data_IF_996331637292
#
_entry.id   IF_996331637292
#
_cell.length_a   1.000
_cell.length_b   1.000
_cell.length_c   1.000
_cell.angle_alpha   90.00
_cell.angle_beta   90.00
_cell.angle_gamma   90.00
#
_symmetry.space_group_name_H-M   'P 1'
#
loop_
_entity.id
_entity.type
_entity.pdbx_description
1 polymer ?
#
# COMPACT_ATOMS: atom_id res chain seq x y z
N UNK A 1 -27.61 14.28 -17.54
CA UNK A 1 -25.79 13.49 -17.14
C UNK A 1 -26.48 13.51 -16.03
N UNK A 2 -25.71 12.21 -15.58
CA UNK A 2 -25.22 12.01 -14.13
C UNK A 2 -24.01 12.08 -13.32
N UNK A 3 -24.13 12.72 -12.58
CA UNK A 3 -22.45 13.50 -12.19
C UNK A 3 -22.40 13.20 -10.59
N UNK A 4 -20.86 12.62 -9.98
CA UNK A 4 -20.65 11.91 -9.06
C UNK A 4 -19.69 12.74 -8.44
N UNK A 5 -19.87 12.91 -7.33
CA UNK A 5 -18.99 14.23 -6.96
C UNK A 5 -17.38 13.43 -6.03
N UNK A 6 -16.14 13.95 -6.33
CA UNK A 6 -15.24 13.05 -5.59
C UNK A 6 -14.07 14.31 -4.95
N UNK A 7 -13.39 13.66 -4.05
CA UNK A 7 -12.24 14.33 -4.24
C UNK A 7 -10.71 13.64 -4.33
N UNK A 8 -10.11 14.72 -4.82
CA UNK A 8 -8.55 13.98 -5.47
C UNK A 8 -7.76 13.52 -4.39
N UNK A 9 -7.22 13.14 -3.98
CA UNK A 9 -6.26 12.91 -2.91
C UNK A 9 -4.79 12.36 -2.69
N UNK A 10 -3.83 12.41 -2.78
CA UNK A 10 -2.49 11.10 -2.25
C UNK A 10 -2.35 11.22 -1.29
N UNK A 11 -1.20 10.09 -0.84
CA UNK A 11 -0.17 10.10 0.36
C UNK A 11 1.02 9.36 -0.31
N UNK A 12 1.90 10.88 -0.54
CA UNK A 12 3.21 10.77 -0.80
C UNK A 12 3.39 10.48 -2.65
N UNK A 13 2.39 10.87 -3.27
CA UNK A 13 2.11 10.11 -4.55
C UNK A 13 1.22 8.93 -4.87
N UNK A 14 1.14 8.44 -4.17
CA UNK A 14 0.24 7.00 -4.01
C UNK A 14 -1.35 7.55 -4.51
N UNK A 15 -1.95 8.12 -5.58
CA UNK A 15 -2.88 9.08 -5.75
C UNK A 15 -4.48 8.29 -5.65
N UNK A 16 -5.60 8.67 -5.08
CA UNK A 16 -6.74 8.14 -4.85
C UNK A 16 -8.16 9.59 -5.43
N UNK A 17 -8.75 8.63 -6.04
CA UNK A 17 -10.18 9.50 -6.30
C UNK A 17 -11.46 9.00 -4.63
N UNK A 18 -11.78 9.56 -3.87
CA UNK A 18 -11.62 9.42 -2.75
C UNK A 18 -13.38 9.41 -3.02
N UNK A 19 -14.48 8.96 -2.64
CA UNK A 19 -15.81 9.07 -2.79
C UNK A 19 -16.63 8.79 -1.66
N UNK A 20 -17.85 9.70 -1.04
CA UNK A 20 -18.71 9.96 0.03
C UNK A 20 -19.38 8.97 -0.25
N UNK A 21 -19.35 7.99 0.50
CA UNK A 21 -20.74 6.59 0.51
C UNK A 21 -21.16 6.87 1.90
N UNK A 22 -21.05 7.90 3.03
CA UNK A 22 -21.56 8.62 4.27
C UNK A 22 -22.61 9.17 3.75
N UNK A 23 -22.12 10.27 2.73
CA UNK A 23 -23.41 11.50 2.50
C UNK A 23 -24.02 11.22 1.26
N UNK A 24 -23.87 10.34 0.56
CA UNK A 24 -24.56 9.94 -0.86
C UNK A 24 -24.59 8.14 -1.11
N UNK A 25 -25.50 8.22 -2.10
CA UNK A 25 -25.63 6.89 -2.57
C UNK A 25 -24.85 6.93 -3.52
N UNK A 26 -24.26 5.59 -3.71
CA UNK A 26 -23.03 5.08 -4.73
C UNK A 26 -23.33 4.59 -6.03
N UNK A 27 -23.10 4.65 -7.05
CA UNK A 27 -23.81 3.76 -7.92
C UNK A 27 -22.66 2.34 -7.63
N UNK A 28 -23.15 1.04 -8.28
CA UNK A 28 -21.95 0.17 -8.57
C UNK A 28 -20.78 0.74 -8.51
N UNK A 29 -19.90 0.41 -7.98
CA UNK A 29 -18.36 0.85 -8.14
C UNK A 29 -17.21 -0.14 -9.06
N UNK A 30 -17.20 -1.37 -9.05
CA UNK A 30 -16.38 -2.28 -9.22
C UNK A 30 -16.27 -1.83 -10.84
N UNK A 31 -17.25 -1.83 -11.66
CA UNK A 31 -17.38 -1.41 -13.18
C UNK A 31 -16.84 -0.20 -13.43
N UNK A 32 -16.82 0.63 -12.30
CA UNK A 32 -16.46 2.42 -12.38
C UNK A 32 -15.48 2.39 -12.28
N UNK A 33 -14.75 1.99 -11.43
CA UNK A 33 -13.04 1.68 -10.49
C UNK A 33 -12.09 1.94 -12.11
N UNK A 34 -12.17 0.47 -12.76
CA UNK A 34 -11.23 0.58 -13.86
C UNK A 34 -11.62 2.19 -14.72
N UNK A 35 -12.72 2.35 -15.12
CA UNK A 35 -13.09 3.65 -15.72
C UNK A 35 -12.57 4.76 -15.38
N UNK A 36 -12.90 5.12 -14.08
CA UNK A 36 -12.69 6.38 -13.37
C UNK A 36 -10.94 6.70 -13.08
N UNK A 37 -10.00 5.12 -12.84
CA UNK A 37 -8.81 5.20 -12.86
C UNK A 37 -7.94 5.29 -14.06
N UNK A 38 -8.41 5.11 -14.95
CA UNK A 38 -7.76 5.48 -16.51
C UNK A 38 -7.29 6.76 -16.41
N UNK A 39 -6.22 6.98 -16.61
CA UNK A 39 -5.30 8.36 -16.50
C UNK A 39 -5.32 9.13 -18.23
N UNK A 40 -6.15 8.51 -18.71
CA UNK A 40 -6.27 9.43 -20.30
C UNK A 40 -7.36 9.47 -20.87
N UNK A 41 -8.50 8.61 -20.48
CA UNK A 41 -10.21 8.61 -20.56
C UNK A 41 -11.07 9.15 -19.05
N UNK A 42 -10.51 8.80 -18.18
CA UNK A 42 -10.88 9.02 -16.53
C UNK A 42 -10.56 9.95 -16.02
N UNK A 43 -10.69 9.86 -14.85
CA UNK A 43 -10.01 11.26 -13.69
C UNK A 43 -8.61 10.73 -13.70
N UNK A 44 -7.98 9.27 -13.41
CA UNK A 44 -6.86 8.86 -13.43
C UNK A 44 -6.16 8.92 -12.15
N UNK A 45 -6.17 7.67 -11.63
CA UNK A 45 -5.38 7.16 -10.31
C UNK A 45 -5.24 5.84 -9.77
N UNK A 46 -3.75 5.79 -8.97
CA UNK A 46 -3.81 4.28 -8.54
C UNK A 46 -5.38 3.46 -8.33
N UNK A 47 -5.74 4.00 -7.12
CA UNK A 47 -6.78 3.70 -6.82
C UNK A 47 -7.92 4.68 -6.58
N UNK A 48 -9.10 4.11 -6.61
CA UNK A 48 -10.59 4.19 -6.08
C UNK A 48 -10.67 4.35 -4.49
N UNK A 49 -10.94 4.86 -3.61
CA UNK A 49 -11.28 4.89 -2.11
C UNK A 49 -12.78 5.44 -1.89
N UNK A 50 -13.45 4.25 -1.13
CA UNK A 50 -14.89 4.68 -0.73
C UNK A 50 -14.53 5.00 0.89
N UNK A 51 -15.56 5.74 1.10
CA UNK A 51 -15.54 5.68 2.77
C UNK A 51 -17.12 5.51 2.87
N UNK A 52 -17.44 4.39 3.47
CA UNK A 52 -19.23 4.50 4.29
C UNK A 52 -19.27 4.60 5.61
N UNK A 53 -20.23 4.48 6.24
CA UNK A 53 -20.63 4.14 7.54
C UNK A 53 -20.26 2.40 8.00
N UNK A 54 -19.69 2.50 8.86
CA UNK A 54 -19.55 1.21 9.19
C UNK A 54 -20.75 0.24 9.74
N UNK A 55 -20.00 -1.35 8.93
CA UNK A 55 -20.96 -2.45 9.44
C UNK A 55 -20.69 -3.19 10.34
N UNK A 56 -19.80 -2.56 11.33
CA UNK A 56 -20.04 -3.38 12.91
C UNK A 56 -19.81 -2.46 13.81
N UNK A 57 -20.14 -2.94 15.06
CA UNK A 57 -19.62 -2.19 16.02
C UNK A 57 -18.60 -1.74 16.59
N UNK A 58 -17.49 -2.12 15.95
CA UNK A 58 -16.03 -2.34 16.07
C UNK A 58 -15.29 -1.66 15.50
N UNK A 59 -15.52 -0.54 14.27
CA UNK A 59 -15.52 0.58 13.89
C UNK A 59 -16.44 1.87 13.93
N UNK A 60 -15.76 2.71 13.68
CA UNK A 60 -16.55 4.36 13.46
C UNK A 60 -17.02 4.52 11.85
N UNK A 61 -15.91 3.77 10.74
CA UNK A 61 -16.16 3.97 9.18
C UNK A 61 -15.56 2.92 8.91
N UNK A 62 -16.28 2.78 7.71
CA UNK A 62 -15.66 1.54 6.85
C UNK A 62 -15.17 1.96 5.26
N UNK A 63 -13.48 1.66 5.49
CA UNK A 63 -13.11 1.97 3.74
C UNK A 63 -13.05 0.80 2.61
N UNK A 64 -13.58 1.28 1.68
CA UNK A 64 -13.02 0.18 0.55
C UNK A 64 -11.97 0.86 -0.73
N UNK A 65 -11.38 -0.15 -1.10
CA UNK A 65 -10.06 0.26 -2.27
C UNK A 65 -10.64 -1.00 -3.30
N UNK A 66 -10.40 -0.63 -4.17
CA UNK A 66 -10.23 -0.82 -5.58
C UNK A 66 -9.55 -0.22 -6.45
N UNK A 67 -7.94 -1.07 -6.85
CA UNK A 67 -7.12 -0.72 -7.75
C UNK A 67 -7.66 -0.21 -8.91
N UNK A 68 -7.29 0.15 -10.05
CA UNK A 68 -7.07 0.38 -11.31
C UNK A 68 -7.99 -0.63 -12.30
N UNK A 69 -7.74 -1.71 -12.23
CA UNK A 69 -8.19 -2.81 -12.90
C UNK A 69 -9.26 -2.93 -12.22
N UNK A 70 -10.39 -2.35 -11.05
CA UNK A 70 -11.17 -3.11 -10.50
C UNK A 70 -11.35 -3.49 -9.35
N UNK A 71 -10.73 -4.65 -9.64
CA UNK A 71 -9.70 -5.77 -8.15
C UNK A 71 -10.20 -5.07 -6.79
N UNK A 72 -10.41 -5.45 -5.82
CA UNK A 72 -10.39 -4.98 -4.46
C UNK A 72 -9.52 -5.47 -3.82
N UNK A 73 -8.45 -4.48 -3.22
CA UNK A 73 -7.84 -4.85 -1.67
C UNK A 73 -8.08 -4.78 -0.48
N UNK A 74 -7.19 -5.29 0.16
CA UNK A 74 -7.17 -5.52 1.54
C UNK A 74 -7.38 -4.20 2.45
N UNK A 75 -6.15 -3.76 2.41
CA UNK A 75 -5.43 -2.74 2.82
C UNK A 75 -4.71 -1.66 2.16
N UNK A 76 -4.47 -0.65 2.34
CA UNK A 76 -3.70 0.50 2.05
C UNK A 76 -3.36 1.53 2.46
N UNK A 77 -1.74 1.57 3.29
CA UNK A 77 -1.52 2.26 4.18
C UNK A 77 -1.34 3.47 4.16
N UNK A 78 -1.31 4.22 2.89
CA UNK A 78 -1.22 5.51 2.49
C UNK A 78 -2.85 5.86 2.31
N UNK A 79 -4.09 4.93 1.39
CA UNK A 79 -5.52 5.10 1.64
C UNK A 79 -5.97 5.17 2.87
N UNK A 80 -5.18 4.51 3.80
CA UNK A 80 -6.41 4.81 5.32
C UNK A 80 -5.91 6.10 5.55
N UNK A 81 -4.71 6.41 5.37
CA UNK A 81 -4.33 8.34 5.75
C UNK A 81 -5.43 9.49 4.89
N UNK A 82 -5.34 9.34 3.31
CA UNK A 82 -6.06 10.04 2.98
C UNK A 82 -7.57 9.41 3.67
N UNK A 83 -8.32 8.26 3.93
CA UNK A 83 -9.53 8.12 4.25
C UNK A 83 -9.86 9.04 5.81
N UNK A 84 -9.06 8.72 6.63
CA UNK A 84 -8.83 9.50 7.92
C UNK A 84 -8.65 11.19 7.41
N UNK A 85 -8.28 11.72 6.65
CA UNK A 85 -7.95 13.06 6.24
C UNK A 85 -9.53 13.43 5.63
N UNK A 86 -9.65 13.08 5.27
CA UNK A 86 -11.21 13.29 4.52
C UNK A 86 -12.45 12.89 4.95
N UNK A 87 -12.66 11.81 6.05
CA UNK A 87 -13.34 12.00 6.93
C UNK A 87 -13.17 13.56 8.12
N UNK A 88 -12.13 13.83 8.13
CA UNK A 88 -12.60 15.15 9.23
C UNK A 88 -12.06 16.50 8.45
N UNK A 89 -11.42 16.37 7.43
CA UNK A 89 -12.02 17.71 6.69
C UNK A 89 -13.16 17.91 6.07
N UNK A 90 -14.40 16.20 5.80
CA UNK A 90 -15.87 16.70 5.53
C UNK A 90 -16.61 16.93 6.87
N UNK A 91 -16.51 16.95 7.77
CA UNK A 91 -16.72 17.28 9.13
C UNK A 91 -17.50 15.71 9.61
N UNK A 92 -17.11 14.87 9.19
CA UNK A 92 -17.40 13.60 9.38
C UNK A 92 -17.37 13.03 11.11
N UNK A 93 -16.26 13.46 11.53
CA UNK A 93 -15.34 13.30 12.73
C UNK A 93 -14.60 13.84 13.23
N UNK A 94 -14.50 14.80 14.04
CA UNK A 94 -13.88 15.42 15.38
C UNK A 94 -12.85 15.08 16.38
N UNK A 95 -12.41 13.54 16.13
CA UNK A 95 -11.87 12.21 16.56
C UNK A 95 -10.43 12.23 16.52
N UNK A 96 -9.31 12.30 17.40
CA UNK A 96 -8.20 12.30 17.19
C UNK A 96 -8.12 10.53 16.57
N UNK A 97 -8.48 9.61 16.82
CA UNK A 97 -8.32 8.21 16.58
C UNK A 97 -9.60 8.02 16.22
N UNK A 98 -9.76 7.10 14.86
CA UNK A 98 -10.98 6.54 14.93
C UNK A 98 -10.77 4.92 14.49
N UNK A 99 -11.77 3.69 14.82
CA UNK A 99 -11.69 2.92 14.00
C UNK A 99 -12.53 2.56 12.79
N UNK A 100 -11.69 2.14 11.60
CA UNK A 100 -11.61 2.29 10.30
C UNK A 100 -11.70 0.25 10.02
N UNK A 101 -13.21 -0.31 9.81
CA UNK A 101 -13.40 -1.29 8.80
C UNK A 101 -12.80 -1.47 7.69
N UNK A 102 -11.72 -2.73 7.24
CA UNK A 102 -10.88 -2.49 5.91
C UNK A 102 -11.39 -4.42 5.88
N UNK A 103 -11.07 -4.62 4.81
CA UNK A 103 -11.11 -6.48 4.60
C UNK A 103 -10.23 -6.79 5.42
N UNK A 104 -8.71 -6.44 6.13
CA UNK A 104 -7.92 -6.99 7.26
C UNK A 104 -8.12 -6.89 8.25
N UNK A 105 -9.16 -6.29 8.22
CA UNK A 105 -10.01 -5.88 9.91
C UNK A 105 -9.76 -4.44 10.12
N UNK A 106 -10.16 -4.20 11.58
CA UNK A 106 -10.28 -2.87 11.98
C UNK A 106 -8.63 -1.55 12.14
N UNK A 107 -8.32 -1.03 10.99
CA UNK A 107 -6.88 -0.41 11.60
C UNK A 107 -7.56 1.28 12.16
N UNK A 108 -6.69 1.12 13.14
CA UNK A 108 -6.83 2.50 13.78
C UNK A 108 -6.06 4.11 13.53
N UNK A 109 -6.02 4.75 12.18
CA UNK A 109 -5.50 5.94 12.08
C UNK A 109 -5.92 6.98 13.23
N UNK A 110 -4.64 7.72 13.72
CA UNK A 110 -4.62 8.79 14.29
C UNK A 110 -3.89 9.99 13.83
N UNK A 111 -4.71 11.22 14.19
CA UNK A 111 -3.78 12.52 13.88
C UNK A 111 -2.92 12.54 14.64
N UNK A 112 -1.73 13.34 14.00
CA UNK A 112 -0.18 13.10 14.09
C UNK A 112 0.20 15.08 14.10
N UNK A 113 -0.97 15.71 13.88
CA UNK A 113 -0.48 17.37 13.48
C UNK A 113 -0.43 17.33 12.29
N UNK A 114 -0.66 18.89 11.76
CA UNK A 114 -0.07 19.38 10.98
C UNK A 114 0.09 18.54 9.44
N UNK A 115 -1.86 18.25 9.26
CA UNK A 115 -1.76 17.18 8.19
C UNK A 115 -1.31 15.83 8.19
N UNK A 116 -0.85 15.65 9.23
CA UNK A 116 0.05 14.04 9.15
C UNK A 116 -1.15 13.23 10.11
N UNK A 117 -1.30 11.83 9.70
CA UNK A 117 -1.53 10.80 9.89
C UNK A 117 -1.21 9.39 10.31
N UNK A 118 -1.12 9.21 11.68
CA UNK A 118 0.17 8.42 12.19
C UNK A 118 -0.96 6.88 12.02
N UNK A 119 -0.47 5.87 11.51
CA UNK A 119 -1.49 4.37 11.52
C UNK A 119 -0.53 3.34 11.88
N UNK A 120 -1.20 2.40 13.21
CA UNK A 120 -0.56 1.37 13.68
C UNK A 120 -0.51 0.53 12.44
N UNK A 121 0.34 0.24 12.06
CA UNK A 121 1.12 -1.09 11.00
C UNK A 121 0.64 -2.49 11.67
N UNK A 122 0.71 -2.86 12.71
CA UNK A 122 0.96 -3.79 14.14
C UNK A 122 2.52 -4.10 13.57
N UNK A 123 2.75 -5.41 14.18
CA UNK A 123 3.85 -6.69 14.04
C UNK A 123 4.77 -6.82 12.96
N UNK A 124 5.66 -6.96 12.56
CA UNK A 124 6.36 -7.72 11.10
C UNK A 124 6.18 -8.81 11.63
N UNK A 125 6.02 -9.61 10.38
CA UNK A 125 5.94 -11.35 10.23
C UNK A 125 7.51 -11.24 9.46
N UNK A 126 8.36 -12.10 10.76
CA UNK A 126 9.78 -12.48 10.19
C UNK A 126 9.89 -13.96 9.58
N UNK A 127 8.95 -15.24 10.11
CA UNK A 127 8.94 -16.42 9.55
C UNK A 127 8.79 -16.58 8.12
N UNK A 128 9.60 -16.89 7.36
CA UNK A 128 10.02 -17.56 5.85
C UNK A 128 8.25 -18.05 5.38
N UNK A 129 7.95 -19.19 6.13
CA UNK A 129 6.68 -19.72 5.90
C UNK A 129 5.53 -18.69 5.08
N UNK A 130 5.22 -17.59 6.55
CA UNK A 130 4.53 -16.76 6.93
C UNK A 130 4.79 -15.85 6.07
N UNK A 131 5.91 -15.15 5.47
CA UNK A 131 6.30 -14.51 4.26
C UNK A 131 5.87 -14.91 2.89
N UNK A 132 5.83 -16.28 2.65
CA UNK A 132 5.96 -17.16 1.75
C UNK A 132 7.26 -16.49 1.26
N UNK A 133 8.55 -16.78 1.73
CA UNK A 133 9.80 -16.91 0.94
C UNK A 133 10.68 -18.26 1.36
N UNK A 134 10.94 -18.55 0.25
CA UNK A 134 12.24 -19.89 0.09
C UNK A 134 13.27 -19.85 0.62
N UNK A 135 13.83 -18.12 1.11
CA UNK A 135 15.11 -18.05 1.13
C UNK A 135 15.66 -18.11 2.55
N UNK A 136 14.59 -18.77 3.51
CA UNK A 136 14.90 -19.37 4.67
C UNK A 136 13.88 -20.11 4.97
N UNK A 137 14.14 -20.79 6.05
CA UNK A 137 13.82 -21.82 7.09
C UNK A 137 13.69 -21.69 8.15
N UNK A 138 12.69 -22.45 9.36
CA UNK A 138 12.37 -21.65 11.02
C UNK A 138 11.95 -20.13 11.13
N UNK A 139 12.70 -19.86 12.16
CA UNK A 139 11.24 -18.86 12.74
C UNK A 139 11.80 -17.85 12.37
N UNK A 140 12.78 -17.44 11.62
CA UNK A 140 13.39 -15.90 11.08
C UNK A 140 13.91 -15.42 11.20
N UNK A 141 14.60 -14.24 11.20
CA UNK A 141 14.58 -13.85 10.01
C UNK A 141 15.37 -13.58 9.23
N UNK A 142 15.04 -13.28 7.41
CA UNK A 142 15.81 -13.42 6.56
C UNK A 142 16.24 -12.54 6.37
N UNK A 143 17.63 -12.60 6.56
CA UNK A 143 18.71 -11.12 6.46
C UNK A 143 19.69 -11.57 5.49
N UNK A 144 19.42 -10.63 4.19
CA UNK A 144 20.79 -10.84 3.12
C UNK A 144 20.72 -12.41 2.59
N UNK A 145 20.32 -13.08 2.37
CA UNK A 145 20.24 -14.69 2.12
C UNK A 145 20.06 -14.01 0.39
N UNK A 146 21.33 -15.02 -0.41
CA UNK A 146 21.88 -14.61 -1.15
C UNK A 146 20.70 -15.03 -2.53
N UNK A 147 20.26 -14.45 -3.41
CA UNK A 147 19.42 -14.47 -4.40
C UNK A 147 19.95 -14.31 -6.06
N UNK A 148 20.19 -15.73 -6.89
CA UNK A 148 20.98 -14.98 -8.33
C UNK A 148 19.54 -14.82 -9.03
N UNK A 149 19.92 -13.67 -9.47
CA UNK A 149 19.10 -12.92 -10.71
C UNK A 149 19.51 -12.23 -12.11
N UNK A 150 19.25 -12.61 -13.16
CA UNK A 150 19.81 -12.34 -14.03
C UNK A 150 21.46 -13.22 -14.23
N UNK A 151 21.67 -13.39 -13.57
CA UNK A 151 23.16 -13.76 -13.29
C UNK A 151 24.31 -13.52 -12.37
N UNK A 152 22.96 -12.20 -11.63
CA UNK A 152 23.84 -11.44 -10.69
C UNK A 152 23.41 -12.50 -8.90
N UNK A 153 23.91 -11.77 -8.18
CA UNK A 153 23.97 -12.62 -6.55
C UNK A 153 23.44 -11.34 -5.93
N UNK A 154 22.08 -11.15 -5.47
CA UNK A 154 21.82 -10.10 -4.35
C UNK A 154 21.43 -10.36 -3.30
N UNK A 155 22.03 -9.46 -2.38
CA UNK A 155 21.53 -9.70 -0.87
C UNK A 155 20.20 -9.51 -0.95
N UNK A 156 19.10 -10.71 0.08
CA UNK A 156 17.71 -9.90 -0.22
C UNK A 156 17.68 -10.54 1.28
N UNK A 157 16.77 -9.19 2.01
CA UNK A 157 16.13 -9.41 3.22
C UNK A 157 14.62 -9.72 3.07
N UNK A 158 13.97 -10.37 3.89
CA UNK A 158 12.55 -10.69 3.62
C UNK A 158 11.81 -10.89 4.99
N UNK A 159 10.73 -9.65 4.82
CA UNK A 159 9.50 -9.34 5.70
C UNK A 159 7.95 -9.24 4.75
N UNK A 160 7.66 -9.55 6.08
CA UNK A 160 5.97 -9.00 5.74
C UNK A 160 5.26 -8.30 6.99
N UNK A 161 4.21 -7.36 6.11
CA UNK A 161 3.93 -6.31 6.95
C UNK A 161 2.26 -6.77 7.14
N UNK A 162 1.82 -8.24 6.13
CA UNK A 162 0.60 -8.55 6.03
C UNK A 162 0.93 -8.98 4.51
N UNK A 163 1.75 -8.33 3.93
CA UNK A 163 1.91 -8.58 2.19
C UNK A 163 3.77 -9.17 2.17
N UNK A 164 4.03 -9.05 1.19
CA UNK A 164 5.27 -9.89 1.17
C UNK A 164 6.20 -9.04 0.54
N UNK A 165 7.41 -8.27 1.61
CA UNK A 165 8.84 -7.35 0.65
C UNK A 165 9.57 -8.52 0.75
N UNK A 166 10.80 -8.12 -0.17
CA UNK A 166 12.36 -8.17 -0.13
C UNK A 166 12.35 -7.19 -0.47
N UNK A 167 14.08 -6.62 0.29
CA UNK A 167 14.41 -5.09 0.63
C UNK A 167 15.98 -5.68 0.42
N UNK A 168 16.50 -5.25 -0.51
CA UNK A 168 17.79 -5.02 -0.98
C UNK A 168 18.37 -3.83 -0.43
N UNK A 169 19.89 -3.94 0.11
CA UNK A 169 20.48 -2.59 0.42
C UNK A 169 21.40 -2.49 -1.12
N UNK A 170 21.30 -1.23 -1.48
CA UNK A 170 22.07 -0.62 -2.56
C UNK A 170 22.93 0.92 -1.93
N UNK A 171 23.79 0.69 -3.17
CA UNK A 171 24.66 2.24 -3.03
C UNK A 171 23.93 3.36 -3.06
N UNK A 172 23.19 3.66 -4.09
CA UNK A 172 22.26 4.81 -4.63
C UNK A 172 20.62 4.10 -4.93
N UNK A 173 20.00 4.09 -4.20
CA UNK A 173 18.77 3.64 -5.51
C UNK A 173 17.59 3.92 -6.65
N UNK A 174 18.30 5.48 -6.66
CA UNK A 174 18.52 6.13 -7.92
C UNK A 174 18.43 5.93 -8.89
N UNK A 175 20.11 5.40 -8.97
CA UNK A 175 21.02 4.69 -10.07
C UNK A 175 20.80 3.10 -9.83
N UNK A 176 20.18 2.58 -9.15
CA UNK A 176 19.78 0.83 -9.34
C UNK A 176 19.45 0.79 -10.34
N UNK A 177 19.48 -0.55 -11.15
CA UNK A 177 18.39 -1.38 -11.65
C UNK A 177 16.95 -1.29 -11.48
N UNK A 178 16.18 -0.92 -10.52
CA UNK A 178 14.96 -1.49 -10.59
C UNK A 178 14.03 -1.65 -11.34
N UNK A 179 14.06 -0.85 -12.34
CA UNK A 179 13.20 -0.99 -13.63
C UNK A 179 13.57 -2.48 -14.24
N UNK A 180 14.82 -3.16 -13.87
CA UNK A 180 15.35 -4.14 -14.96
C UNK A 180 15.16 -5.80 -13.67
N UNK A 181 15.34 -5.33 -12.48
CA UNK A 181 15.65 -5.98 -11.67
C UNK A 181 13.93 -6.34 -10.64
N UNK A 182 13.51 -5.07 -10.58
CA UNK A 182 11.96 -5.31 -9.87
C UNK A 182 11.43 -6.77 -10.37
N UNK A 183 11.11 -6.59 -11.79
CA UNK A 183 10.22 -7.73 -12.46
C UNK A 183 10.03 -8.99 -12.02
N UNK A 184 11.98 -9.18 -12.40
CA UNK A 184 12.63 -10.67 -12.14
C UNK A 184 12.60 -10.92 -10.05
N UNK A 185 12.56 -10.13 -9.65
CA UNK A 185 12.43 -10.21 -8.03
C UNK A 185 11.09 -10.65 -7.61
N UNK A 186 9.89 -10.00 -8.68
CA UNK A 186 8.89 -9.89 -8.15
C UNK A 186 8.13 -11.17 -8.38
N UNK A 187 8.87 -11.94 -9.33
CA UNK A 187 8.67 -12.76 -10.02
C UNK A 187 9.39 -14.09 -9.58
N UNK A 188 10.56 -14.26 -9.02
CA UNK A 188 11.64 -15.08 -8.54
C UNK A 188 11.00 -16.38 -8.08
N UNK A 189 11.02 -17.42 -8.41
CA UNK A 189 10.49 -18.99 -8.24
C UNK A 189 10.50 -18.90 -6.29
N UNK A 190 11.74 -18.34 -5.52
CA UNK A 190 11.44 -18.47 -4.49
C UNK A 190 10.66 -16.96 -3.44
N UNK A 191 9.56 -16.39 -4.35
CA UNK A 191 8.67 -15.96 -3.99
C UNK A 191 6.85 -16.60 -4.55
N UNK A 192 6.55 -17.69 -4.15
CA UNK A 192 5.43 -18.23 -4.77
C UNK A 192 4.31 -17.46 -4.86
N UNK A 193 4.22 -16.29 -3.83
CA UNK A 193 3.35 -15.38 -3.81
C UNK A 193 3.68 -14.13 -4.77
N UNK A 194 4.55 -14.07 -5.52
CA UNK A 194 5.13 -12.58 -5.75
C UNK A 194 5.62 -12.12 -4.51
N UNK A 195 6.47 -11.05 -5.04
CA UNK A 195 7.11 -9.72 -3.70
C UNK A 195 6.87 -8.39 -4.17
N UNK A 196 6.85 -7.50 -2.86
CA UNK A 196 7.42 -6.15 -3.24
C UNK A 196 8.71 -6.11 -3.28
N UNK A 197 9.40 -5.04 -4.01
CA UNK A 197 11.01 -5.16 -4.30
C UNK A 197 11.44 -3.79 -4.27
N UNK A 198 12.36 -3.37 -2.31
CA UNK A 198 12.52 -2.25 -2.01
C UNK A 198 13.89 -2.19 -2.00
N UNK A 199 14.56 -1.00 -3.24
CA UNK A 199 15.94 -0.55 -3.11
C UNK A 199 16.25 0.29 -2.01
N UNK A 200 16.93 -0.40 -1.09
CA UNK A 200 17.11 0.93 -0.18
C UNK A 200 18.65 1.30 0.06
N UNK A 201 19.08 2.38 0.83
CA UNK A 201 20.38 3.28 1.45
C UNK A 201 20.08 3.58 2.64
N UNK A 202 20.69 3.61 3.63
CA UNK A 202 20.83 3.92 4.96
C UNK A 202 21.72 5.24 4.29
N UNK A 203 20.98 6.05 4.67
CA UNK A 203 21.87 7.80 4.65
C UNK A 203 22.20 8.02 6.20
N UNK A 204 21.54 7.71 7.13
CA UNK A 204 21.74 7.39 8.58
C UNK A 204 21.05 6.49 9.21
N UNK A 205 21.63 6.72 10.79
CA UNK A 205 20.88 5.77 11.69
C UNK A 205 19.37 6.24 11.95
N UNK A 206 19.15 7.02 10.88
CA UNK A 206 17.61 7.81 11.28
C UNK A 206 16.91 8.25 10.30
N UNK A 207 17.61 7.81 8.84
CA UNK A 207 17.39 8.15 7.30
C UNK A 207 17.78 7.20 6.75
N UNK A 208 16.63 6.89 5.91
CA UNK A 208 16.58 5.76 4.71
C UNK A 208 16.96 6.63 3.67
N UNK A 209 17.05 6.55 2.48
CA UNK A 209 16.37 6.49 0.75
C UNK A 209 15.74 5.33 0.15
N UNK A 210 14.76 5.01 -0.78
CA UNK A 210 14.09 3.86 -1.19
C UNK A 210 13.50 4.39 -2.02
N UNK A 211 13.36 3.35 -3.13
CA UNK A 211 12.80 3.32 -4.48
C UNK A 211 11.47 1.94 -4.42
N UNK A 212 10.80 1.76 -4.94
CA UNK A 212 10.05 0.50 -4.71
C UNK A 212 8.95 -0.20 -6.13
N UNK A 213 9.45 -1.23 -5.72
CA UNK A 213 8.44 -2.24 -7.43
C UNK A 213 7.45 -2.86 -6.23
N UNK A 214 6.34 -2.43 -7.01
CA UNK A 214 4.98 -2.83 -6.24
C UNK A 214 4.52 -4.38 -7.08
N UNK A 215 4.20 -5.11 -6.37
CA UNK A 215 3.85 -6.74 -6.87
C UNK A 215 2.73 -6.66 -7.94
N UNK A 216 2.35 -6.63 -8.89
CA UNK A 216 1.65 -6.31 -10.07
C UNK A 216 1.19 -5.06 -10.52
N UNK A 217 1.98 -3.97 -10.32
CA UNK A 217 1.95 -2.57 -10.36
C UNK A 217 3.33 -2.01 -10.88
N UNK A 218 4.48 -2.43 -10.72
CA UNK A 218 5.55 -1.45 -10.71
C UNK A 218 6.28 -0.30 -10.30
N UNK A 219 6.75 0.25 -10.40
CA UNK A 219 7.50 0.87 -9.62
C UNK A 219 6.23 2.19 -9.06
N UNK A 220 6.25 2.40 -8.15
CA UNK A 220 5.67 3.81 -7.53
C UNK A 220 6.08 5.01 -6.83
N UNK A 221 6.05 5.65 -6.74
CA UNK A 221 5.93 6.94 -6.18
C UNK A 221 6.06 6.82 -4.41
N UNK A 222 5.36 5.55 -3.48
CA UNK A 222 5.34 5.45 -2.54
C UNK A 222 4.33 4.28 -2.45
N UNK A 223 5.56 3.34 -1.56
CA UNK A 223 4.69 2.12 -0.80
C UNK A 223 4.56 2.07 0.21
N UNK A 224 3.58 2.09 1.49
CA UNK A 224 3.43 2.34 2.96
C UNK A 224 4.02 1.00 3.80
N UNK A 225 3.75 -0.02 3.63
CA UNK A 225 4.10 -1.25 3.49
C UNK A 225 5.49 -1.88 3.43
N UNK A 226 6.60 -1.14 2.46
CA UNK A 226 7.34 -1.88 2.22
C UNK A 226 8.54 -0.86 2.69
#
# INVERSE_FOLDING_TARGET
MKTLPFTKMHGCGNDFIVLDGISHELPPLEPLAARLADRNFGIGADQLLVVRPAGTAAADFRMEIFNADGSQVEMCANGIRCCYKFLRDRGHTDADEIGVETLSGVVRPRWAGQDRVSVDMGRPILEPAKIPTRLGSGEGPVIDAPLTVAGEILKVSSVSMGNPHAVINVDDPERAELARLGPLVEQHPAFPNRVNVAFVTAVSRSRIRQRTWERGTGETLACGSG
#
